data_IF_514239315433
#
_entry.id   IF_514239315433
#
_cell.length_a   1.000
_cell.length_b   1.000
_cell.length_c   1.000
_cell.angle_alpha   90.00
_cell.angle_beta   90.00
_cell.angle_gamma   90.00
#
_symmetry.space_group_name_H-M   'P 1'
#
loop_
_entity.id
_entity.type
_entity.pdbx_description
1 polymer ?
#
# COMPACT_ATOMS: atom_id res chain seq x y z
N UNK A 1 6.81 22.89 -10.46
CA UNK A 1 7.02 21.41 -11.01
C UNK A 1 5.63 20.87 -10.96
N UNK A 2 5.64 19.86 -12.14
CA UNK A 2 4.32 19.06 -12.28
C UNK A 2 3.88 18.38 -10.72
N UNK A 3 2.82 18.12 -11.01
CA UNK A 3 2.38 17.07 -9.55
C UNK A 3 2.64 15.68 -9.70
N UNK A 4 3.03 14.95 -9.01
CA UNK A 4 3.20 13.96 -9.00
C UNK A 4 1.95 13.24 -8.67
N UNK A 5 1.36 11.97 -9.82
CA UNK A 5 0.47 11.49 -9.44
C UNK A 5 0.39 10.08 -9.00
N UNK A 6 0.19 9.33 -8.54
CA UNK A 6 0.67 8.02 -7.77
C UNK A 6 -1.19 7.10 -7.50
N UNK A 7 -1.34 6.15 -8.73
CA UNK A 7 -2.28 5.25 -8.81
C UNK A 7 -1.69 4.22 -7.44
N UNK A 8 -2.62 3.42 -6.90
CA UNK A 8 -2.60 2.34 -6.01
C UNK A 8 -3.63 1.35 -6.12
N UNK A 9 -3.19 0.12 -6.23
CA UNK A 9 -3.95 -0.88 -5.90
C UNK A 9 -3.85 -1.57 -4.33
N UNK A 10 -4.22 -2.11 -4.07
CA UNK A 10 -4.61 -2.75 -2.59
C UNK A 10 -5.71 -4.06 -2.58
N UNK A 11 -4.89 -5.28 -2.10
CA UNK A 11 -5.60 -6.36 -1.90
C UNK A 11 -6.26 -7.08 -3.51
N UNK A 12 -5.22 -6.82 -4.64
CA UNK A 12 -5.56 -7.08 -6.01
C UNK A 12 -6.71 -9.29 -5.71
N UNK A 13 -6.42 -9.71 -5.27
CA UNK A 13 -7.23 -10.98 -4.91
C UNK A 13 -8.02 -11.80 -6.59
N UNK A 14 -7.22 -11.27 -7.26
CA UNK A 14 -7.35 -12.08 -8.50
C UNK A 14 -8.06 -11.12 -9.21
N UNK A 15 -8.07 -9.94 -8.77
CA UNK A 15 -9.05 -8.66 -9.63
C UNK A 15 -7.72 -8.06 -10.37
N UNK A 16 -7.69 -8.56 -11.54
CA UNK A 16 -6.49 -7.49 -12.18
C UNK A 16 -6.49 -8.23 -13.86
N UNK A 17 -6.83 -7.75 -14.62
CA UNK A 17 -7.13 -7.80 -16.27
C UNK A 17 -6.50 -6.73 -17.46
N UNK A 18 -7.04 -7.20 -18.42
CA UNK A 18 -6.31 -5.95 -19.59
C UNK A 18 -7.00 -4.68 -19.18
N UNK A 19 -8.42 -5.05 -18.66
CA UNK A 19 -9.07 -3.84 -18.71
C UNK A 19 -8.18 -2.70 -17.53
N UNK A 20 -7.55 -3.06 -16.59
CA UNK A 20 -6.73 -2.35 -15.81
C UNK A 20 -5.72 -1.92 -16.14
N UNK A 21 -4.99 -2.76 -16.55
CA UNK A 21 -3.81 -2.21 -18.08
C UNK A 21 -4.02 -1.10 -18.52
N UNK A 22 -5.09 -1.12 -19.79
CA UNK A 22 -5.80 -0.26 -20.20
C UNK A 22 -5.82 1.42 -19.82
N UNK A 23 -7.20 0.78 -18.58
CA UNK A 23 -7.47 1.98 -17.68
C UNK A 23 -6.01 3.08 -17.48
N UNK A 24 -5.31 2.13 -16.87
CA UNK A 24 -3.85 2.90 -16.36
C UNK A 24 -3.25 4.04 -17.46
N UNK A 25 -3.25 3.28 -18.82
CA UNK A 25 -2.83 4.07 -20.21
C UNK A 25 -3.97 5.06 -19.98
N UNK A 26 -5.05 5.31 -19.98
CA UNK A 26 -5.92 6.36 -19.38
C UNK A 26 -5.95 7.60 -19.22
N UNK A 27 -5.88 6.68 -17.67
CA UNK A 27 -5.72 7.53 -16.35
C UNK A 27 -4.64 8.27 -15.88
N UNK A 28 -3.13 7.65 -16.89
CA UNK A 28 -1.73 7.78 -16.76
C UNK A 28 -1.29 8.37 -15.78
N UNK A 29 -1.60 7.63 -14.56
CA UNK A 29 -0.57 7.97 -13.34
C UNK A 29 0.64 7.60 -13.57
N UNK A 30 1.78 8.90 -12.83
CA UNK A 30 3.04 8.90 -12.83
C UNK A 30 3.87 7.29 -12.34
N UNK A 31 3.22 6.90 -11.41
CA UNK A 31 3.39 5.37 -10.76
C UNK A 31 2.38 4.87 -10.11
N UNK A 32 2.77 3.47 -10.26
CA UNK A 32 2.04 2.02 -9.71
C UNK A 32 2.24 2.35 -8.43
N UNK A 33 1.87 1.98 -7.15
CA UNK A 33 2.18 1.11 -5.72
C UNK A 33 1.08 -0.04 -5.50
N UNK A 34 1.80 -1.38 -5.42
CA UNK A 34 0.72 -2.66 -5.13
C UNK A 34 0.76 -3.00 -3.90
N UNK A 35 -0.17 -2.79 -3.00
CA UNK A 35 0.33 -3.41 -2.03
C UNK A 35 0.07 -5.34 -1.26
N UNK A 36 -0.25 -5.71 -2.09
CA UNK A 36 0.21 -7.31 -1.87
C UNK A 36 -1.43 -7.82 -2.00
N UNK A 37 -1.59 -9.24 -1.83
CA UNK A 37 -2.47 -10.46 -2.00
C UNK A 37 -2.82 -10.25 -3.51
N UNK A 38 -1.92 -10.47 -4.46
CA UNK A 38 -2.26 -10.24 -5.49
C UNK A 38 -3.08 -11.48 -6.13
N UNK A 39 -2.98 -13.02 -6.11
CA UNK A 39 -4.11 -13.86 -6.44
C UNK A 39 -3.48 -15.37 -5.97
N UNK A 40 -3.65 -15.29 -4.67
CA UNK A 40 -3.30 -16.69 -3.69
C UNK A 40 -2.07 -17.54 -4.01
N UNK A 41 -1.34 -16.69 -4.40
CA UNK A 41 0.15 -17.62 -4.88
C UNK A 41 0.31 -17.57 -6.66
N UNK A 42 -0.91 -17.44 -7.39
CA UNK A 42 -0.83 -18.04 -8.74
C UNK A 42 0.26 -16.71 -9.68
N UNK A 43 0.82 -17.17 -9.96
CA UNK A 43 1.52 -16.27 -11.20
C UNK A 43 0.97 -15.00 -12.25
N UNK A 44 -0.37 -15.37 -12.61
CA UNK A 44 -0.67 -14.78 -13.71
C UNK A 44 -0.34 -12.97 -13.65
N UNK A 45 -1.15 -12.71 -12.19
CA UNK A 45 -1.25 -11.54 -11.56
C UNK A 45 0.47 -10.63 -11.64
N UNK A 46 1.38 -11.39 -10.92
CA UNK A 46 2.83 -10.98 -10.61
C UNK A 46 3.86 -10.73 -12.72
N UNK A 47 3.11 -11.58 -13.36
CA UNK A 47 3.63 -11.60 -14.78
C UNK A 47 2.90 -10.59 -15.55
N UNK A 48 1.85 -9.91 -15.07
CA UNK A 48 1.07 -9.08 -15.65
C UNK A 48 2.06 -7.96 -15.22
N UNK A 49 2.19 -7.52 -13.45
CA UNK A 49 2.59 -6.25 -13.53
C UNK A 49 3.73 -5.78 -13.71
N UNK A 50 4.66 -7.68 -13.94
CA UNK A 50 6.21 -7.27 -14.59
C UNK A 50 6.45 -6.70 -16.26
N UNK A 51 5.22 -6.69 -16.74
CA UNK A 51 5.09 -6.04 -17.87
C UNK A 51 4.77 -5.06 -18.19
N UNK A 52 3.93 -4.71 -17.04
CA UNK A 52 3.72 -3.30 -17.45
C UNK A 52 5.17 -1.56 -17.68
N UNK A 53 4.71 -1.22 -18.61
CA UNK A 53 6.17 0.00 -18.46
C UNK A 53 6.00 1.14 -17.77
N UNK A 54 4.62 1.15 -16.75
CA UNK A 54 4.88 1.97 -16.00
C UNK A 54 5.70 1.86 -14.81
N UNK A 55 6.11 2.48 -14.29
CA UNK A 55 6.96 3.11 -12.54
C UNK A 55 5.98 2.42 -11.54
N UNK A 56 6.73 1.14 -11.19
CA UNK A 56 5.78 0.37 -10.46
C UNK A 56 6.89 0.08 -9.22
N UNK A 57 6.40 0.05 -7.68
CA UNK A 57 6.52 -0.78 -6.96
C UNK A 57 5.55 -1.78 -6.23
N UNK A 58 5.68 -2.64 -5.71
CA UNK A 58 5.02 -4.16 -5.07
C UNK A 58 5.68 -4.09 -3.90
N UNK A 59 4.69 -4.78 -2.89
CA UNK A 59 5.15 -5.50 -1.77
C UNK A 59 4.36 -7.08 -2.21
N UNK A 60 4.27 -8.53 -1.34
CA UNK A 60 3.97 -9.15 -1.71
C UNK A 60 3.06 -9.68 -0.58
N UNK A 61 1.65 -9.80 -0.24
CA UNK A 61 1.07 -10.48 0.99
C UNK A 61 1.00 -11.32 1.87
N UNK A 62 -0.15 -11.98 2.57
CA UNK A 62 0.42 -12.97 3.26
C UNK A 62 -0.14 -14.24 2.28
N UNK A 63 -1.51 -13.74 0.93
CA UNK A 63 -1.97 -14.46 0.88
C UNK A 63 -1.38 -15.18 -0.49
N UNK A 64 -0.09 -14.14 -0.90
CA UNK A 64 1.06 -14.51 -1.85
C UNK A 64 1.70 -15.58 -1.62
N UNK A 65 1.59 -16.21 -0.68
CA UNK A 65 2.50 -17.40 -0.48
C UNK A 65 1.85 -18.72 -0.44
N UNK A 66 0.80 -18.88 -0.85
CA UNK A 66 0.05 -19.69 -1.50
C UNK A 66 -0.66 -20.61 -0.42
N UNK A 67 -0.08 -20.62 0.52
CA UNK A 67 -0.11 -21.57 1.94
C UNK A 67 0.84 -22.69 1.50
N UNK A 68 2.17 -22.20 0.94
CA UNK A 68 3.30 -23.40 0.69
C UNK A 68 4.41 -23.00 1.45
N UNK A 69 4.17 -24.08 2.61
CA UNK A 69 5.44 -24.00 3.61
C UNK A 69 6.70 -24.11 2.97
N UNK A 70 6.92 -24.61 1.92
CA UNK A 70 8.40 -24.96 1.41
C UNK A 70 8.96 -23.54 0.75
N UNK A 71 8.21 -22.69 0.16
CA UNK A 71 8.17 -20.94 -0.10
C UNK A 71 8.67 -20.55 -1.22
N UNK A 72 8.33 -22.39 -2.10
CA UNK A 72 8.20 -22.04 -3.57
C UNK A 72 7.36 -21.08 -4.43
N UNK A 73 6.77 -21.05 -3.60
CA UNK A 73 5.08 -20.20 -4.25
C UNK A 73 5.48 -18.32 -4.30
N UNK A 74 6.12 -18.23 -2.88
CA UNK A 74 6.98 -17.23 -2.69
C UNK A 74 7.41 -16.61 -3.86
N UNK A 75 8.75 -17.71 -3.76
CA UNK A 75 9.99 -17.72 -4.52
C UNK A 75 9.64 -17.18 -6.07
N UNK A 76 8.70 -17.82 -6.49
CA UNK A 76 8.44 -17.71 -7.81
C UNK A 76 7.53 -16.04 -8.43
N UNK A 77 6.72 -15.74 -7.60
CA UNK A 77 6.24 -14.70 -7.51
C UNK A 77 7.66 -13.92 -7.15
N UNK A 78 8.22 -13.52 -6.25
CA UNK A 78 9.64 -12.78 -6.48
C UNK A 78 10.44 -12.92 -7.56
N UNK A 79 10.59 -13.41 -8.21
CA UNK A 79 10.95 -13.68 -9.39
C UNK A 79 10.41 -12.96 -10.48
N UNK A 80 8.86 -13.21 -10.67
CA UNK A 80 8.26 -12.49 -11.76
C UNK A 80 8.33 -11.56 -11.75
N UNK A 81 8.31 -10.35 -10.64
CA UNK A 81 8.52 -8.94 -10.40
C UNK A 81 10.00 -8.87 -9.93
N UNK A 82 10.42 -9.44 -10.36
CA UNK A 82 12.10 -8.58 -10.26
C UNK A 82 12.19 -7.81 -9.58
N UNK A 83 12.42 -6.56 -9.98
CA UNK A 83 13.17 -5.55 -8.79
C UNK A 83 11.94 -4.27 -8.60
N UNK A 84 10.82 -4.77 -9.04
CA UNK A 84 9.15 -4.05 -8.79
C UNK A 84 8.97 -4.26 -7.27
N UNK A 85 9.49 -5.56 -7.10
CA UNK A 85 9.50 -5.60 -5.80
C UNK A 85 9.91 -5.41 -4.43
N UNK A 86 9.90 -4.74 -3.64
CA UNK A 86 10.38 -3.63 -2.73
C UNK A 86 10.38 -4.28 -1.09
N UNK A 87 9.84 -5.32 -1.02
CA UNK A 87 9.93 -5.84 0.49
C UNK A 87 11.39 -5.51 1.54
N UNK A 88 11.06 -5.20 2.25
CA UNK A 88 12.63 -4.71 2.78
C UNK A 88 13.47 -3.89 2.31
N UNK A 89 13.16 -3.18 1.15
CA UNK A 89 14.02 -2.92 0.11
C UNK A 89 13.31 -1.62 -0.32
N UNK A 90 14.77 -0.59 -0.98
CA UNK A 90 14.70 0.54 -1.59
C UNK A 90 14.14 0.39 -2.70
N UNK A 91 13.35 1.48 -3.94
CA UNK A 91 13.46 1.24 -4.95
C UNK A 91 12.45 2.68 -5.26
N UNK A 92 13.88 3.14 -6.13
CA UNK A 92 13.50 5.06 -6.48
C UNK A 92 13.05 4.50 -7.61
N UNK A 93 11.95 5.39 -8.25
CA UNK A 93 10.91 5.61 -9.05
C UNK A 93 11.61 6.83 -9.96
N UNK A 94 12.63 6.54 -11.26
CA UNK A 94 12.87 7.93 -12.28
C UNK A 94 12.94 7.72 -13.48
N UNK A 95 12.09 8.20 -14.32
CA UNK A 95 11.25 9.06 -13.78
C UNK A 95 9.88 8.52 -12.74
N UNK A 96 8.96 9.07 -11.89
CA UNK A 96 8.86 10.38 -11.99
C UNK A 96 9.70 10.91 -11.03
N UNK A 97 10.41 10.39 -9.52
CA UNK A 97 11.15 10.99 -8.95
C UNK A 97 10.23 10.29 -7.60
N UNK A 98 10.00 9.69 -7.17
CA UNK A 98 9.39 8.96 -6.12
C UNK A 98 10.41 8.39 -5.54
N UNK A 99 10.30 8.20 -4.17
CA UNK A 99 11.40 7.22 -3.18
C UNK A 99 10.28 5.95 -2.29
N UNK A 100 10.62 4.15 -2.46
CA UNK A 100 8.97 3.42 -2.20
C UNK A 100 10.29 2.85 -1.24
N UNK A 101 10.05 2.62 -0.38
CA UNK A 101 10.37 1.78 0.56
C UNK A 101 9.46 0.50 1.19
N UNK A 102 9.72 -0.69 1.09
CA UNK A 102 8.67 -1.97 1.16
C UNK A 102 8.93 -1.62 2.64
N UNK A 103 7.68 -2.11 3.64
CA UNK A 103 7.87 -2.88 4.75
C UNK A 103 7.94 -4.52 4.83
N UNK A 104 7.52 -5.09 5.91
CA UNK A 104 8.07 -7.17 5.39
C UNK A 104 7.19 -7.88 4.81
N UNK A 105 7.67 -8.45 3.73
CA UNK A 105 6.71 -8.78 2.87
C UNK A 105 6.29 -10.57 3.41
N UNK A 106 4.75 -10.67 2.95
CA UNK A 106 4.18 -11.78 3.11
C UNK A 106 3.58 -11.34 4.74
N UNK A 107 3.89 -10.15 5.09
CA UNK A 107 3.01 -10.07 6.96
C UNK A 107 1.25 -10.16 6.59
N UNK A 108 0.99 -11.00 7.86
CA UNK A 108 -0.46 -11.44 8.28
C UNK A 108 -1.20 -9.93 8.96
N UNK A 109 0.13 -9.21 9.66
CA UNK A 109 -0.52 -8.14 10.75
C UNK A 109 -0.42 -9.16 12.02
N UNK A 110 -1.03 -8.65 12.98
CA UNK A 110 -0.89 -9.28 14.15
C UNK A 110 -0.09 -9.02 15.18
N UNK A 111 1.55 -8.54 14.95
CA UNK A 111 2.40 -8.29 15.64
C UNK A 111 3.45 -8.67 14.69
N UNK A 112 4.86 -9.24 14.67
CA UNK A 112 5.61 -9.72 14.54
C UNK A 112 5.83 -11.39 14.39
N UNK A 113 5.71 -11.68 13.19
CA UNK A 113 5.96 -12.90 12.74
C UNK A 113 6.02 -13.28 11.44
N UNK A 114 6.79 -14.09 10.80
CA UNK A 114 6.91 -14.81 9.63
C UNK A 114 6.49 -15.60 9.43
N UNK A 115 5.15 -16.24 8.33
CA UNK A 115 4.86 -17.73 8.08
C UNK A 115 5.85 -18.63 7.46
N UNK A 116 5.80 -19.47 7.54
CA UNK A 116 6.76 -21.04 6.97
C UNK A 116 6.84 -20.47 5.73
N UNK A 117 6.44 -20.23 4.54
CA UNK A 117 6.77 -19.74 3.30
C UNK A 117 7.49 -18.85 3.63
N UNK A 118 7.81 -17.69 4.26
CA UNK A 118 8.20 -16.38 4.44
C UNK A 118 9.66 -16.92 5.14
N UNK A 119 9.40 -17.68 6.20
CA UNK A 119 11.04 -17.84 6.60
C UNK A 119 11.85 -19.18 5.66
N UNK A 120 11.38 -19.93 5.15
CA UNK A 120 11.74 -20.66 4.09
C UNK A 120 12.34 -19.85 2.70
N UNK A 121 12.06 -18.55 2.37
CA UNK A 121 12.86 -17.51 1.41
C UNK A 121 13.77 -17.27 2.03
N UNK A 122 13.09 -16.13 3.35
CA UNK A 122 13.96 -14.87 3.48
C UNK A 122 15.03 -15.23 5.23
N UNK A 123 14.97 -16.91 5.22
CA UNK A 123 15.16 -16.91 6.79
C UNK A 123 14.71 -16.62 8.20
N UNK A 124 15.34 -16.92 9.23
CA UNK A 124 15.08 -16.72 10.62
C UNK A 124 15.28 -14.93 10.90
N UNK A 125 14.18 -14.29 10.54
CA UNK A 125 14.50 -12.45 10.63
C UNK A 125 14.15 -12.44 11.80
N UNK A 126 14.00 -11.28 13.40
CA UNK A 126 13.99 -11.08 14.10
C UNK A 126 13.22 -9.38 13.99
N UNK A 127 12.66 -9.23 15.24
CA UNK A 127 11.71 -7.90 14.74
C UNK A 127 12.83 -6.71 14.45
N UNK A 128 13.99 -6.80 15.53
CA UNK A 128 14.78 -5.55 15.35
C UNK A 128 15.62 -5.21 13.84
N UNK A 129 15.96 -6.85 13.69
CA UNK A 129 16.32 -7.03 12.01
C UNK A 129 16.01 -6.45 10.68
N UNK A 130 14.23 -6.76 10.78
CA UNK A 130 13.04 -6.35 10.21
C UNK A 130 13.01 -4.67 9.97
N UNK A 131 13.12 -4.49 11.05
CA UNK A 131 13.50 -2.48 11.75
C UNK A 131 14.79 -2.28 10.98
N UNK A 132 15.69 -2.54 11.65
CA UNK A 132 16.86 -2.36 10.69
C UNK A 132 16.75 -2.33 8.67
N UNK A 133 16.15 -3.07 8.25
CA UNK A 133 16.18 -3.06 7.12
C UNK A 133 15.03 -2.23 6.73
N UNK A 134 14.16 -2.06 7.00
CA UNK A 134 13.31 -0.93 6.71
C UNK A 134 14.29 0.43 7.09
N UNK A 135 14.38 0.68 7.76
CA UNK A 135 15.69 1.85 8.45
C UNK A 135 16.29 2.18 7.10
N UNK A 136 16.90 1.53 7.20
CA UNK A 136 18.50 1.27 6.40
C UNK A 136 18.10 1.35 5.03
N UNK A 137 17.05 1.18 4.63
CA UNK A 137 16.18 1.07 2.73
C UNK A 137 15.85 2.81 2.84
N UNK A 138 15.13 3.05 4.24
CA UNK A 138 14.89 4.92 4.13
C UNK A 138 15.84 5.42 3.84
N UNK A 139 16.69 5.10 4.75
CA UNK A 139 17.79 6.32 4.90
C UNK A 139 18.93 6.56 4.19
N UNK A 140 19.12 5.25 3.19
CA UNK A 140 19.65 5.40 1.90
C UNK A 140 18.77 5.82 0.63
N UNK A 141 17.33 5.91 0.46
CA UNK A 141 17.10 6.93 -0.82
C UNK A 141 17.13 8.52 -0.82
N UNK A 142 17.30 8.96 -2.07
CA UNK A 142 18.07 10.30 -2.28
C UNK A 142 16.69 11.29 -1.45
N UNK A 143 17.38 11.96 -0.43
CA UNK A 143 16.69 12.68 -0.05
C UNK A 143 15.82 14.08 -0.20
N UNK A 144 16.20 13.96 -1.49
CA UNK A 144 15.08 15.45 -2.36
C UNK A 144 13.88 14.63 -2.88
N UNK A 145 14.05 13.38 -2.78
CA UNK A 145 12.39 12.54 -3.42
C UNK A 145 11.35 12.73 -1.99
N UNK A 146 10.11 12.45 -2.55
CA UNK A 146 9.26 12.46 -1.21
C UNK A 146 8.96 11.01 -1.21
N UNK A 147 9.45 10.41 0.42
CA UNK A 147 8.75 8.87 0.94
C UNK A 147 8.29 8.33 1.11
N UNK A 148 7.57 7.32 0.13
CA UNK A 148 6.48 6.38 0.34
C UNK A 148 7.27 4.95 1.14
N UNK A 149 6.42 4.88 2.62
CA UNK A 149 6.49 3.42 3.00
C UNK A 149 5.55 2.45 2.35
N UNK A 150 5.52 1.20 1.87
CA UNK A 150 4.68 0.65 0.97
C UNK A 150 4.32 -0.62 2.00
N UNK A 151 3.96 -0.89 2.63
CA UNK A 151 2.99 -2.44 3.15
C UNK A 151 2.47 -3.03 3.04
N UNK A 152 2.32 -4.36 2.99
CA UNK A 152 0.73 -4.81 3.18
C UNK A 152 -0.09 -5.13 4.12
N UNK A 153 0.60 -5.09 5.61
CA UNK A 153 -0.42 -4.54 6.44
C UNK A 153 0.32 -3.38 7.14
N UNK A 154 -0.81 -2.78 7.51
CA UNK A 154 -0.06 -1.18 8.19
C UNK A 154 0.61 -1.39 9.74
N UNK A 155 1.28 -0.13 10.21
CA UNK A 155 2.07 -0.02 11.20
C UNK A 155 1.03 -0.32 12.25
N UNK A 156 1.19 -0.78 13.51
CA UNK A 156 0.97 -0.79 14.66
C UNK A 156 0.33 0.45 15.71
N UNK A 157 -0.78 0.92 16.31
CA UNK A 157 -0.59 1.84 16.68
C UNK A 157 -1.49 3.21 15.96
N UNK A 158 -2.66 2.46 15.19
CA UNK A 158 -3.75 3.09 14.38
C UNK A 158 -5.06 2.88 14.94
N UNK A 159 -5.08 2.36 15.98
CA UNK A 159 -6.13 2.11 16.85
C UNK A 159 -6.65 0.43 16.99
N UNK A 160 -7.32 -0.17 17.83
CA UNK A 160 -7.70 -0.96 18.05
C UNK A 160 -9.38 -1.41 17.98
N UNK A 161 -10.10 -0.55 17.41
CA UNK A 161 -11.67 -0.93 17.48
C UNK A 161 -11.72 -1.51 16.15
N UNK A 162 -12.57 -2.11 15.57
CA UNK A 162 -12.74 -3.13 14.55
C UNK A 162 -12.54 -2.28 13.20
N UNK A 163 -13.47 -1.09 13.15
CA UNK A 163 -13.54 0.08 12.49
C UNK A 163 -12.10 0.85 12.36
N UNK A 164 -10.97 0.78 13.05
CA UNK A 164 -9.90 1.39 12.76
C UNK A 164 -8.54 0.61 11.59
N UNK A 165 -8.02 1.91 11.16
CA UNK A 165 -7.26 1.21 9.71
C UNK A 165 -6.57 -0.13 10.36
N UNK A 166 -6.37 -0.56 11.21
CA UNK A 166 -5.09 -1.79 11.34
C UNK A 166 -6.33 -2.74 12.49
N UNK A 167 -7.16 -1.98 12.61
CA UNK A 167 -8.80 -3.03 13.38
C UNK A 167 -8.77 -4.32 13.21
N UNK A 168 -8.38 -5.69 14.05
CA UNK A 168 -8.93 -6.76 13.49
C UNK A 168 -10.70 -7.07 13.94
N UNK A 169 -11.10 -7.28 12.84
CA UNK A 169 -12.85 -7.36 12.73
C UNK A 169 -13.53 -9.10 12.72
N UNK A 170 -13.14 -9.61 11.84
CA UNK A 170 -12.83 -10.81 11.93
C UNK A 170 -13.23 -11.98 13.34
N UNK A 171 -12.51 -11.98 14.26
CA UNK A 171 -12.47 -12.50 15.88
C UNK A 171 -12.53 -11.78 17.06
N UNK A 172 -13.75 -12.00 18.11
CA UNK A 172 -13.47 -10.73 18.70
C UNK A 172 -12.62 -11.29 20.39
N UNK A 173 -11.77 -10.14 20.56
CA UNK A 173 -12.35 -9.20 20.90
C UNK A 173 -11.22 -8.30 19.88
N UNK A 174 -11.93 -7.51 19.22
CA UNK A 174 -11.38 -5.93 18.78
C UNK A 174 -9.98 -5.92 19.14
N UNK A 175 -8.99 -6.27 17.95
CA UNK A 175 -7.69 -5.41 18.89
C UNK A 175 -6.90 -4.43 17.55
N UNK A 176 -6.04 -4.00 18.26
CA UNK A 176 -4.71 -3.74 17.10
C UNK A 176 -4.16 -5.03 16.47
N UNK A 177 -4.30 -4.47 14.74
CA UNK A 177 -3.67 -5.89 14.10
C UNK A 177 -2.30 -5.78 13.29
N UNK A 178 -1.81 -4.64 13.61
CA UNK A 178 -0.59 -3.90 12.80
C UNK A 178 0.70 -4.31 12.91
N UNK A 179 1.85 -4.05 12.47
CA UNK A 179 2.82 -4.58 12.07
C UNK A 179 3.40 -3.91 12.88
N UNK A 180 4.34 -4.29 13.95
CA UNK A 180 5.60 -4.01 14.87
C UNK A 180 6.54 -3.22 14.45
N UNK A 181 6.97 -4.08 13.12
CA UNK A 181 8.30 -3.48 13.12
C UNK A 181 8.19 -2.85 11.82
N UNK A 182 7.23 -2.47 11.18
CA UNK A 182 6.70 -0.96 10.62
C UNK A 182 6.60 0.03 11.88
N UNK A 183 5.76 -0.19 12.32
CA UNK A 183 5.67 1.05 13.32
C UNK A 183 7.11 1.69 14.10
N UNK A 184 7.85 0.85 14.52
CA UNK A 184 9.42 0.70 15.22
C UNK A 184 10.16 1.98 14.41
N UNK A 185 9.79 0.91 12.75
CA UNK A 185 10.86 1.44 11.32
C UNK A 185 10.18 2.95 11.78
N UNK A 186 9.33 3.15 11.21
CA UNK A 186 8.36 4.74 11.14
C UNK A 186 9.28 5.56 11.86
N UNK A 187 8.99 5.39 13.51
CA UNK A 187 9.56 6.17 14.38
C UNK A 187 10.82 6.48 14.51
N UNK A 188 12.15 5.38 13.86
CA UNK A 188 13.25 5.51 13.65
C UNK A 188 13.54 6.47 12.23
N UNK A 189 12.62 6.23 11.32
CA UNK A 189 12.82 6.97 10.48
C UNK A 189 12.77 8.38 10.74
N UNK A 190 12.00 8.96 11.01
CA UNK A 190 11.24 10.39 11.24
C UNK A 190 12.25 10.56 12.58
N UNK A 191 13.38 10.29 13.05
CA UNK A 191 14.37 11.16 13.57
C UNK A 191 15.43 11.82 12.90
N UNK A 192 15.06 11.09 11.39
CA UNK A 192 16.40 11.64 10.15
C UNK A 192 15.29 12.06 9.11
N UNK A 193 14.67 11.57 8.68
CA UNK A 193 13.68 12.16 7.57
C UNK A 193 12.29 12.27 7.71
N UNK A 194 11.39 12.75 6.99
CA UNK A 194 9.96 13.28 7.02
C UNK A 194 9.46 11.63 6.53
N UNK A 195 8.38 11.12 6.63
CA UNK A 195 7.70 9.86 6.09
C UNK A 195 6.17 10.81 6.04
N UNK A 196 6.18 11.40 4.87
CA UNK A 196 4.97 12.00 4.49
C UNK A 196 3.74 10.94 4.69
N UNK A 197 4.00 9.44 3.68
CA UNK A 197 2.99 8.48 3.23
C UNK A 197 3.51 7.28 3.71
N UNK A 198 2.10 6.51 4.71
CA UNK A 198 2.41 5.24 4.55
C UNK A 198 1.54 4.96 3.99
N UNK A 199 1.58 3.52 3.03
CA UNK A 199 0.75 3.16 2.05
C UNK A 199 0.32 1.33 2.22
N UNK A 200 -0.62 1.00 2.50
CA UNK A 200 -1.23 -0.55 3.15
C UNK A 200 -2.58 -0.90 2.72
N UNK A 201 -2.87 -2.70 2.77
CA UNK A 201 -3.92 -2.79 2.81
C UNK A 201 -4.29 -4.14 3.79
N UNK A 202 -4.54 -5.19 3.52
CA UNK A 202 -5.06 -6.41 4.25
C UNK A 202 -6.20 -6.11 5.12
N UNK A 203 -6.17 -5.20 5.78
CA UNK A 203 -7.47 -5.02 6.87
C UNK A 203 -8.93 -4.11 5.75
N UNK A 204 -9.51 -5.51 5.01
CA UNK A 204 -10.55 -4.61 4.03
C UNK A 204 -11.31 -3.91 4.71
N UNK A 205 -11.55 -2.82 3.29
CA UNK A 205 -12.58 -1.88 4.10
C UNK A 205 -13.87 -1.90 4.47
N UNK A 206 -14.65 -3.22 3.82
CA UNK A 206 -15.78 -3.61 4.12
C UNK A 206 -15.81 -4.40 5.95
N UNK A 207 -16.33 -4.17 6.55
CA UNK A 207 -15.88 -5.14 7.88
C UNK A 207 -16.73 -6.52 7.82
N UNK A 208 -16.17 -7.38 8.53
CA UNK A 208 -16.86 -8.60 8.41
C UNK A 208 -17.50 -9.11 9.35
N UNK A 209 -17.62 -8.56 10.38
CA UNK A 209 -18.24 -8.80 11.27
C UNK A 209 -19.73 -7.39 12.02
N UNK A 210 -19.15 -6.67 11.08
CA UNK A 210 -19.98 -5.16 11.18
C UNK A 210 -20.49 -4.99 10.71
N UNK A 211 -21.59 -3.54 10.63
CA UNK A 211 -22.45 -2.97 9.33
C UNK A 211 -21.26 -1.53 9.22
N UNK A 212 -20.55 -1.14 8.45
CA UNK A 212 -20.23 -0.08 7.50
C UNK A 212 -18.83 -0.36 6.71
N UNK A 213 -18.23 0.40 7.03
CA UNK A 213 -16.57 0.56 6.48
C UNK A 213 -15.62 0.92 7.15
N UNK A 214 -14.38 -0.11 7.11
CA UNK A 214 -13.35 0.41 8.07
C UNK A 214 -13.09 1.86 7.76
N UNK A 215 -12.08 2.88 8.59
CA UNK A 215 -11.73 4.20 8.35
C UNK A 215 -10.23 3.84 7.65
N UNK A 216 -10.52 4.22 6.14
CA UNK A 216 -9.07 4.08 5.29
C UNK A 216 -7.91 4.59 5.31
N UNK A 217 -8.01 5.91 6.39
CA UNK A 217 -7.30 6.90 6.02
C UNK A 217 -7.11 7.43 7.86
N UNK A 218 -5.71 7.90 8.02
CA UNK A 218 -5.84 8.51 9.28
C UNK A 218 -4.19 9.56 9.12
N UNK A 219 -4.15 10.84 9.98
CA UNK A 219 -2.61 11.15 10.14
C UNK A 219 -2.54 11.36 11.50
N UNK A 220 -1.38 11.60 11.93
CA UNK A 220 -1.14 11.35 13.36
C UNK A 220 -0.48 12.65 13.08
N UNK A 221 0.10 13.12 14.56
CA UNK A 221 0.46 14.85 15.16
C UNK A 221 1.64 15.07 14.60
N UNK A 222 2.55 13.60 14.37
CA UNK A 222 3.89 14.23 13.68
C UNK A 222 3.84 14.60 11.76
N UNK A 223 2.45 14.50 11.72
CA UNK A 223 2.24 14.69 10.20
C UNK A 223 2.24 13.87 9.11
N UNK A 224 2.72 12.32 9.52
CA UNK A 224 2.47 11.32 8.52
C UNK A 224 0.71 10.60 8.17
N UNK A 225 0.76 10.85 6.99
CA UNK A 225 -0.26 9.96 6.25
C UNK A 225 -0.84 8.61 6.43
N UNK A 226 -1.69 8.02 6.53
CA UNK A 226 -1.78 6.69 6.71
C UNK A 226 -2.69 5.96 5.96
N UNK A 227 -2.77 5.10 4.67
CA UNK A 227 -3.90 5.01 3.78
C UNK A 227 -3.97 3.52 3.54
N UNK A 228 -4.86 3.11 4.29
CA UNK A 228 -5.42 1.89 3.76
C UNK A 228 -6.11 1.67 2.39
N UNK A 229 -5.51 0.58 1.19
CA UNK A 229 -5.98 0.79 -0.02
C UNK A 229 -6.73 -0.81 -0.15
N UNK A 230 -7.26 -1.40 1.18
CA UNK A 230 -7.40 -2.59 0.54
C UNK A 230 -9.58 -2.68 0.49
N UNK A 231 -9.47 -2.18 -0.66
CA UNK A 231 -10.48 -1.98 -1.62
C UNK A 231 -11.13 -3.15 -2.19
N UNK A 232 -11.64 -4.00 -0.91
CA UNK A 232 -12.71 -5.08 -1.88
C UNK A 232 -13.56 -5.20 -1.63
N UNK A 233 -14.45 -5.87 -3.00
CA UNK A 233 -13.33 -6.39 -4.18
C UNK A 233 -13.45 -5.15 -4.91
N UNK A 234 -12.01 -4.80 -5.79
CA UNK A 234 -11.97 -3.71 -6.56
C UNK A 234 -12.42 -3.19 -7.87
N UNK A 235 -13.24 -4.60 -8.20
CA UNK A 235 -14.19 -4.69 -9.64
C UNK A 235 -15.27 -4.49 -8.94
N UNK A 236 -16.48 -3.73 -9.41
CA UNK A 236 -17.67 -3.42 -8.94
C UNK A 236 -18.42 -3.33 -10.24
N UNK A 237 -19.61 -3.03 -9.77
CA UNK A 237 -20.95 -2.30 -11.23
C UNK A 237 -21.11 -1.47 -10.03
N UNK A 238 -21.82 -0.10 -10.83
CA UNK A 238 -22.54 1.10 -10.46
C UNK A 238 -24.32 0.58 -10.70
N UNK A 239 -24.99 1.65 -10.04
CA UNK A 239 -26.39 1.15 -10.07
C UNK A 239 -27.50 1.04 -11.39
N UNK A 240 -26.65 1.42 -12.69
CA UNK A 240 -27.07 1.22 -14.11
C UNK A 240 -26.37 -0.38 -14.04
N UNK A 241 -25.64 -0.78 -14.19
CA UNK A 241 -24.44 -2.22 -13.67
C UNK A 241 -23.48 -1.33 -14.62
N UNK A 242 -22.85 -0.88 -14.78
CA UNK A 242 -21.72 -0.69 -15.58
C UNK A 242 -20.72 -0.76 -14.54
N UNK A 243 -19.53 -1.59 -15.58
CA UNK A 243 -18.45 -1.76 -14.33
C UNK A 243 -17.27 -0.47 -14.00
N UNK A 244 -17.07 -1.26 -12.90
CA UNK A 244 -16.13 -0.10 -12.12
C UNK A 244 -14.71 -1.06 -11.85
N UNK A 245 -13.88 0.02 -11.64
CA UNK A 245 -12.68 -0.05 -11.70
C UNK A 245 -11.95 0.86 -10.52
N UNK A 246 -11.92 0.42 -9.24
CA UNK A 246 -11.17 1.12 -8.25
C UNK A 246 -9.21 1.59 -7.72
N UNK A 247 -9.31 2.40 -7.49
CA UNK A 247 -7.75 3.43 -7.42
C UNK A 247 -7.98 3.97 -6.48
N UNK A 248 -6.89 3.76 -5.63
CA UNK A 248 -7.12 5.13 -4.41
C UNK A 248 -5.55 5.48 -5.07
N UNK A 249 -5.68 6.96 -4.49
CA UNK A 249 -4.59 8.03 -5.12
C UNK A 249 -3.82 8.82 -4.25
N UNK A 250 -2.78 8.86 -4.51
CA UNK A 250 -1.62 9.96 -3.44
C UNK A 250 -1.39 11.14 -4.70
N UNK A 251 -1.35 12.24 -4.44
CA UNK A 251 -0.85 13.49 -5.24
C UNK A 251 0.26 13.85 -4.46
N UNK A 252 1.19 14.28 -4.95
CA UNK A 252 2.61 15.19 -4.09
C UNK A 252 2.60 16.64 -5.04
N UNK A 253 2.64 17.21 -4.68
CA UNK A 253 3.10 19.11 -5.10
C UNK A 253 4.46 19.41 -4.90
N UNK A 254 5.33 19.83 -5.25
CA UNK A 254 6.66 20.24 -4.75
C UNK A 254 6.80 19.46 -3.51
N UNK A 255 6.79 18.26 -3.59
CA UNK A 255 7.55 17.09 -2.93
C UNK A 255 6.21 16.73 -1.52
N UNK A 256 5.32 17.77 -1.69
CA UNK A 256 4.24 17.57 -0.04
C UNK A 256 3.36 16.65 -0.49
N UNK A 257 2.75 15.90 0.49
CA UNK A 257 1.48 15.37 0.41
C UNK A 257 0.32 16.17 0.26
N UNK A 258 -0.01 16.51 -0.80
CA UNK A 258 -1.40 17.38 -1.52
C UNK A 258 -2.26 16.83 -1.51
N UNK A 259 -2.74 15.74 -2.24
CA UNK A 259 -3.97 15.15 -1.93
C UNK A 259 -4.41 13.38 -1.73
N UNK A 260 -4.86 12.63 -1.02
CA UNK A 260 -5.19 11.85 -1.14
C UNK A 260 -6.70 11.30 -1.38
N UNK A 261 -7.17 10.21 -2.23
CA UNK A 261 -8.51 9.91 -2.42
C UNK A 261 -8.92 8.92 -2.60
N UNK A 262 -10.12 7.90 -2.85
CA UNK A 262 -10.53 6.88 -3.34
C UNK A 262 -11.01 6.85 -4.76
N UNK A 263 -11.33 6.54 -6.00
CA UNK A 263 -11.46 7.00 -7.38
C UNK A 263 -11.64 5.27 -7.41
N UNK A 264 -13.28 5.98 -8.41
CA UNK A 264 -13.52 4.76 -9.19
C UNK A 264 -13.97 4.89 -10.53
N UNK A 265 -13.62 4.26 -11.27
CA UNK A 265 -13.51 4.96 -13.19
C UNK A 265 -14.62 3.20 -13.74
N UNK A 266 -14.64 4.67 -14.86
CA UNK A 266 -15.46 3.33 -15.73
C UNK A 266 -14.17 2.46 -16.91
N UNK A 267 -13.92 1.32 -17.57
CA UNK A 267 -13.00 0.88 -18.23
C UNK A 267 -12.76 1.72 -19.43
N UNK A 268 -13.63 2.68 -19.47
CA UNK A 268 -13.37 3.89 -20.50
C UNK A 268 -12.57 5.01 -20.29
N UNK A 269 -11.92 4.81 -18.97
CA UNK A 269 -11.19 6.00 -17.88
C UNK A 269 -12.00 7.17 -17.69
N UNK A 270 -13.39 7.14 -17.64
CA UNK A 270 -14.05 8.14 -16.79
C UNK A 270 -13.67 8.06 -15.23
N UNK A 271 -14.12 9.17 -14.77
CA UNK A 271 -13.94 9.25 -12.91
C UNK A 271 -15.16 9.44 -12.98
N UNK A 272 -15.96 8.17 -12.08
CA UNK A 272 -17.79 8.01 -11.98
C UNK A 272 -17.80 8.45 -10.36
N UNK A 273 -16.95 7.98 -9.17
CA UNK A 273 -16.85 8.43 -8.18
C UNK A 273 -15.36 8.42 -7.82
N UNK A 274 -15.38 9.93 -6.74
CA UNK A 274 -14.58 10.24 -5.98
C UNK A 274 -14.76 10.86 -4.83
N UNK A 275 -13.84 9.94 -3.80
CA UNK A 275 -14.34 10.45 -2.04
C UNK A 275 -12.76 10.85 -2.20
N UNK A 276 -12.45 12.31 -1.65
CA UNK A 276 -11.29 13.05 -1.12
C UNK A 276 -11.25 12.62 0.14
N UNK A 277 -9.81 11.72 0.75
CA UNK A 277 -9.88 11.45 2.50
C UNK A 277 -8.54 12.96 3.02
N UNK A 278 -7.94 13.44 2.32
CA UNK A 278 -7.13 14.42 2.59
C UNK A 278 -7.19 14.84 1.22
N UNK A 279 -7.08 16.31 1.67
CA UNK A 279 -6.90 17.62 0.25
C UNK A 279 -5.49 18.63 1.15
N UNK A 280 -5.07 19.67 0.39
CA UNK A 280 -4.21 20.44 0.42
C UNK A 280 -4.33 21.33 1.95
N UNK A 281 -4.21 21.62 3.00
CA UNK A 281 -4.72 22.69 3.90
C UNK A 281 -4.67 23.91 2.52
N UNK A 282 -5.72 24.33 2.51
CA UNK A 282 -6.20 25.51 2.43
C UNK A 282 -4.87 26.90 3.03
N UNK A 283 -4.37 27.40 2.32
CA UNK A 283 -3.45 28.28 3.00
C UNK A 283 -4.52 29.64 4.52
N UNK A 284 -3.93 28.86 5.23
CA UNK A 284 -4.88 29.51 6.44
C UNK A 284 -4.46 31.06 5.91
N UNK A 285 -5.67 31.68 5.26
CA UNK A 285 -5.31 33.54 5.47
C UNK A 285 -5.01 33.64 7.16
N UNK A 286 -3.27 34.15 7.30
CA UNK A 286 -2.97 34.95 8.12
C UNK A 286 -3.31 36.04 8.27
N UNK A 287 -4.60 36.34 8.86
CA UNK A 287 -5.10 37.55 9.34
C UNK A 287 -4.31 38.36 10.31
N UNK A 288 -3.91 39.36 9.67
CA UNK A 288 -2.63 40.62 10.60
C UNK A 288 -3.45 40.60 11.75
N UNK A 289 -2.79 40.60 13.18
CA UNK A 289 -3.30 41.03 14.52
C UNK A 289 -2.86 42.12 14.31
#
# INVERSE_FOLDING_TARGET
>A
MSDLRIAIAGDLHGQWDATDERLLELIAPDALLVVGDLNDGQQQIPARLSRLQLPLACVLGNHDTGRDSSGRTLQRQLAALGDRHCGWGLRELRPPGLAVVGGRPASAGGGFHLNQGAQAVFGPVSLEESVSRIVTAALAADPSLPLVLLAHSGPTGLGSAAGDPCGRDWKPPACDWGDQDLALAIERIRRRRPVPLVVFGHMHHRLKRGQGDRLSFCRDRAGTAYLNTAFVPRHGTDDRGRPLRHFSWAVFRDGELGEVSHRWYSPEGELLYRQVLAAPLAAKQLAPC
#
